data_IF_089368630139
#
_entry.id   IF_089368630139
#
_cell.length_a   1.000
_cell.length_b   1.000
_cell.length_c   1.000
_cell.angle_alpha   90.00
_cell.angle_beta   90.00
_cell.angle_gamma   90.00
#
_symmetry.space_group_name_H-M   'P 1'
#
loop_
_entity.id
_entity.type
_entity.pdbx_description
1 polymer ?
#
# COMPACT_ATOMS: atom_id res chain seq x y z
N UNK A 1 4.00 -5.33 -26.17
CA UNK A 1 5.47 -4.53 -25.93
C UNK A 1 6.45 -5.17 -26.85
N UNK A 2 7.25 -4.43 -26.94
CA UNK A 2 8.11 -4.66 -28.55
C UNK A 2 9.71 -5.50 -27.30
N UNK A 3 10.06 -6.31 -27.10
CA UNK A 3 10.98 -7.11 -26.43
C UNK A 3 12.32 -6.15 -26.61
N UNK A 4 13.09 -6.37 -25.29
CA UNK A 4 14.53 -5.44 -25.38
C UNK A 4 15.03 -6.45 -26.41
N UNK A 5 14.88 -7.68 -26.58
CA UNK A 5 16.31 -8.90 -27.61
C UNK A 5 16.12 -8.07 -29.11
N UNK A 6 14.24 -7.62 -29.57
CA UNK A 6 13.94 -7.50 -30.96
C UNK A 6 15.19 -6.24 -30.95
N UNK A 7 15.27 -4.71 -30.29
CA UNK A 7 16.51 -4.15 -30.77
C UNK A 7 17.75 -4.46 -31.09
N UNK A 8 18.36 -5.35 -30.86
CA UNK A 8 19.80 -5.58 -30.99
C UNK A 8 20.29 -6.88 -32.34
N UNK A 9 20.27 -6.45 -33.33
CA UNK A 9 20.92 -7.26 -34.46
C UNK A 9 22.20 -8.08 -33.99
N UNK A 10 22.86 -7.29 -33.73
CA UNK A 10 24.03 -7.77 -33.20
C UNK A 10 24.72 -8.19 -31.71
N UNK A 11 24.59 -9.02 -31.13
CA UNK A 11 24.86 -9.24 -29.50
C UNK A 11 25.23 -11.17 -29.55
N UNK A 12 27.21 -10.58 -28.61
CA UNK A 12 27.38 -11.40 -27.85
C UNK A 12 26.44 -11.95 -26.99
N UNK A 13 27.28 -13.70 -26.55
CA UNK A 13 26.04 -14.09 -25.36
C UNK A 13 25.67 -13.54 -24.24
N UNK A 14 27.01 -12.65 -23.91
CA UNK A 14 26.88 -11.73 -22.34
C UNK A 14 25.61 -10.87 -22.85
N UNK A 15 25.13 -9.96 -23.55
CA UNK A 15 24.36 -9.24 -24.31
C UNK A 15 22.72 -9.58 -24.61
N UNK A 16 22.95 -10.82 -24.75
CA UNK A 16 21.67 -11.84 -24.22
C UNK A 16 21.07 -12.04 -23.35
N UNK A 17 21.95 -12.35 -22.50
CA UNK A 17 21.76 -12.77 -21.06
C UNK A 17 20.97 -11.60 -20.56
N UNK A 18 21.72 -10.14 -20.54
CA UNK A 18 21.46 -8.82 -19.83
C UNK A 18 19.94 -8.67 -21.15
N UNK A 19 19.75 -9.02 -21.74
CA UNK A 19 18.09 -8.39 -21.82
C UNK A 19 17.02 -9.64 -21.24
N UNK A 20 18.01 -10.69 -21.23
CA UNK A 20 16.79 -12.05 -20.23
C UNK A 20 16.67 -11.69 -18.81
N UNK A 21 17.93 -11.10 -18.49
CA UNK A 21 17.29 -10.26 -16.90
C UNK A 21 16.68 -9.08 -16.58
N UNK A 22 17.24 -8.19 -17.87
CA UNK A 22 15.51 -6.91 -18.30
C UNK A 22 14.77 -6.99 -18.21
N UNK A 23 14.33 -8.29 -18.81
CA UNK A 23 12.66 -8.90 -19.72
C UNK A 23 12.08 -9.33 -17.55
N UNK A 24 13.40 -10.40 -16.93
CA UNK A 24 12.76 -10.99 -15.65
C UNK A 24 12.31 -10.07 -15.09
N UNK A 25 13.38 -8.50 -14.75
CA UNK A 25 13.03 -7.67 -13.49
C UNK A 25 12.02 -6.54 -14.38
N UNK A 26 11.47 -6.68 -15.28
CA UNK A 26 10.25 -5.91 -15.95
C UNK A 26 9.19 -6.65 -15.47
N UNK A 27 9.52 -7.51 -15.73
CA UNK A 27 7.95 -8.66 -15.17
C UNK A 27 7.58 -8.27 -13.45
N UNK A 28 9.00 -8.55 -12.77
CA UNK A 28 8.68 -8.57 -11.45
C UNK A 28 8.23 -6.97 -11.00
N UNK A 29 8.89 -6.08 -11.26
CA UNK A 29 8.38 -4.74 -11.54
C UNK A 29 6.42 -4.42 -12.09
N UNK A 30 6.15 -5.16 -12.59
CA UNK A 30 4.94 -4.71 -13.37
C UNK A 30 4.23 -6.03 -11.94
N UNK A 31 4.18 -7.23 -11.74
CA UNK A 31 3.85 -7.98 -10.42
C UNK A 31 3.79 -7.18 -9.11
N UNK A 32 4.63 -6.44 -9.02
CA UNK A 32 4.63 -5.83 -7.45
C UNK A 32 3.82 -4.81 -7.51
N UNK A 33 3.76 -3.77 -9.19
CA UNK A 33 2.59 -2.79 -9.38
C UNK A 33 1.30 -3.18 -9.11
N UNK A 34 1.15 -4.12 -9.76
CA UNK A 34 -0.20 -4.67 -10.03
C UNK A 34 -1.13 -5.24 -8.10
N UNK A 35 -0.05 -6.05 -7.27
CA UNK A 35 -0.19 -6.29 -5.89
C UNK A 35 -0.52 -4.62 -5.16
N UNK A 36 0.83 -3.72 -5.75
CA UNK A 36 0.36 -2.64 -4.83
C UNK A 36 -1.28 -2.34 -4.88
N UNK A 37 -1.17 -2.27 -6.69
CA UNK A 37 -2.89 -1.98 -6.79
C UNK A 37 -3.63 -2.34 -6.20
N UNK A 38 -4.06 -3.77 -6.22
CA UNK A 38 -4.49 -4.09 -5.05
C UNK A 38 -4.91 -4.12 -3.63
N UNK A 39 -3.58 -4.14 -3.51
CA UNK A 39 -3.95 -3.87 -2.08
C UNK A 39 -4.40 -2.49 -1.76
N UNK A 40 -4.31 -1.55 -2.76
CA UNK A 40 -4.66 -0.28 -2.38
C UNK A 40 -6.11 0.07 -2.43
N UNK A 41 -6.47 -0.53 -3.52
CA UNK A 41 -8.34 -1.31 -3.88
C UNK A 41 -8.90 -1.91 -2.83
N UNK A 42 -8.08 -2.77 -1.53
CA UNK A 42 -8.40 -3.73 -0.94
C UNK A 42 -8.91 -2.62 0.80
N UNK A 43 -7.41 -1.75 0.53
CA UNK A 43 -7.64 -0.69 1.64
C UNK A 43 -8.87 0.22 1.58
N UNK A 44 -8.85 0.50 0.49
CA UNK A 44 -10.09 1.80 0.62
C UNK A 44 -11.27 0.97 0.77
N UNK A 45 -11.70 -0.70 0.35
CA UNK A 45 -13.06 -1.18 -0.02
C UNK A 45 -13.17 -1.36 1.76
N UNK A 46 -11.94 -1.72 2.78
CA UNK A 46 -12.15 -2.28 4.35
C UNK A 46 -12.66 -0.94 4.62
N UNK A 47 -11.74 0.07 4.24
CA UNK A 47 -12.11 1.56 5.23
C UNK A 47 -13.87 1.84 4.80
N UNK A 48 -14.06 1.42 3.99
CA UNK A 48 -15.22 1.94 3.97
C UNK A 48 -15.98 0.84 4.46
N UNK A 49 -16.52 -0.33 4.35
CA UNK A 49 -16.64 -1.31 5.63
C UNK A 49 -16.82 -0.86 6.59
N UNK A 50 -15.63 -0.80 7.38
CA UNK A 50 -15.65 0.08 8.77
C UNK A 50 -16.25 1.30 8.63
N UNK A 51 -16.23 2.21 8.06
CA UNK A 51 -17.00 3.58 8.01
C UNK A 51 -18.65 3.28 8.07
N UNK A 52 -18.92 2.17 7.47
CA UNK A 52 -20.47 1.63 7.56
C UNK A 52 -20.95 1.22 8.71
N UNK A 53 -20.20 0.49 9.34
CA UNK A 53 -20.55 -0.62 10.54
C UNK A 53 -20.30 0.58 11.19
N UNK A 54 -19.21 1.62 11.90
CA UNK A 54 -19.10 2.59 12.84
C UNK A 54 -20.12 3.21 12.60
N UNK A 55 -21.17 3.94 11.54
CA UNK A 55 -21.94 4.85 11.06
C UNK A 55 -23.45 4.48 12.20
N UNK A 56 -23.59 3.18 12.21
CA UNK A 56 -24.65 2.98 12.78
C UNK A 56 -24.56 3.39 14.31
N UNK A 57 -23.00 3.64 14.79
CA UNK A 57 -23.00 3.80 15.91
C UNK A 57 -23.40 5.65 16.74
N UNK A 58 -23.32 6.54 15.27
CA UNK A 58 -23.49 7.99 15.60
C UNK A 58 -25.00 8.25 15.34
N UNK A 59 -25.51 9.03 15.67
CA UNK A 59 -26.65 9.86 15.52
C UNK A 59 -26.99 10.77 14.82
N UNK A 60 -25.71 11.47 14.11
CA UNK A 60 -25.74 12.31 13.31
C UNK A 60 -24.27 12.41 12.61
N UNK A 61 -24.80 12.76 11.10
CA UNK A 61 -22.99 12.63 10.22
C UNK A 61 -21.92 13.41 11.12
N UNK A 62 -22.65 14.86 11.26
CA UNK A 62 -21.34 15.44 12.01
C UNK A 62 -20.26 15.05 13.28
N UNK A 63 -21.11 14.30 14.25
CA UNK A 63 -20.63 13.25 15.26
C UNK A 63 -19.52 12.37 14.78
N UNK A 64 -20.38 11.82 13.77
CA UNK A 64 -19.49 10.70 12.78
C UNK A 64 -18.23 11.67 12.16
N UNK A 65 -18.10 12.52 11.38
CA UNK A 65 -17.29 13.03 10.64
C UNK A 65 -16.18 13.25 11.17
N UNK A 66 -15.67 13.90 13.02
CA UNK A 66 -15.57 14.23 13.77
C UNK A 66 -14.74 12.93 14.38
N UNK A 67 -15.74 12.03 14.37
CA UNK A 67 -14.69 10.66 15.19
C UNK A 67 -14.12 10.05 13.80
N UNK A 68 -14.35 10.00 12.98
CA UNK A 68 -13.45 9.69 11.89
C UNK A 68 -11.91 10.70 12.18
N UNK A 69 -11.94 11.83 11.64
CA UNK A 69 -10.98 12.99 11.85
C UNK A 69 -10.11 12.55 13.02
N UNK A 70 -10.85 12.40 14.61
CA UNK A 70 -10.10 12.17 15.89
C UNK A 70 -9.20 10.61 15.55
N UNK A 71 -10.29 9.94 15.13
CA UNK A 71 -9.39 8.68 14.79
C UNK A 71 -7.85 8.35 13.97
N UNK A 72 -8.61 9.54 12.97
CA UNK A 72 -6.97 9.98 11.97
C UNK A 72 -6.19 10.16 12.49
N UNK A 73 -6.38 11.29 13.27
CA UNK A 73 -5.13 12.22 14.49
C UNK A 73 -4.58 11.15 14.92
N UNK A 74 -5.37 10.51 15.71
CA UNK A 74 -4.70 9.62 16.44
C UNK A 74 -3.94 8.16 15.84
N UNK A 75 -3.96 8.03 14.90
CA UNK A 75 -3.14 6.87 14.11
C UNK A 75 -1.74 7.52 13.73
N UNK A 76 -2.09 9.08 13.03
CA UNK A 76 -1.20 10.25 12.44
C UNK A 76 -0.12 9.95 13.52
N UNK A 77 -0.50 10.38 14.94
CA UNK A 77 0.16 10.80 16.08
C UNK A 77 0.84 8.82 16.29
N UNK A 78 -0.16 8.19 16.60
CA UNK A 78 0.78 7.18 17.16
C UNK A 78 1.60 6.48 16.23
N UNK A 79 1.47 6.54 14.69
CA UNK A 79 2.46 6.08 14.04
C UNK A 79 3.71 7.32 13.50
N UNK A 80 4.02 8.29 14.13
CA UNK A 80 4.96 8.85 14.67
C UNK A 80 5.65 8.96 15.61
N UNK A 81 4.77 8.79 16.69
CA UNK A 81 5.53 8.58 18.02
C UNK A 81 6.33 7.25 18.45
N UNK A 82 7.35 7.51 19.28
CA UNK A 82 8.29 6.32 19.18
C UNK A 82 8.03 5.39 20.08
N UNK A 83 8.37 3.98 19.36
CA UNK A 83 7.23 2.53 20.05
C UNK A 83 7.71 2.68 21.85
N UNK A 84 8.51 3.32 22.34
CA UNK A 84 8.33 2.95 23.99
C UNK A 84 7.42 3.87 24.34
N UNK A 85 6.51 4.98 23.80
CA UNK A 85 5.31 5.41 24.06
C UNK A 85 3.75 4.87 24.24
N UNK A 86 4.30 3.54 23.25
CA UNK A 86 3.34 2.82 22.81
C UNK A 86 2.86 1.98 23.92
N UNK A 87 3.88 1.48 24.61
CA UNK A 87 3.87 0.22 25.62
C UNK A 87 2.58 0.91 26.30
N UNK A 88 1.56 0.02 27.06
CA UNK A 88 0.69 0.03 28.15
C UNK A 88 1.41 0.36 29.47
N UNK A 89 1.27 1.61 29.99
CA UNK A 89 1.74 1.94 31.24
C UNK A 89 0.96 1.04 31.94
N UNK A 90 1.51 -0.08 32.72
CA UNK A 90 0.55 -1.08 33.34
C UNK A 90 0.69 -0.02 35.05
N UNK A 91 0.05 0.99 35.42
CA UNK A 91 -0.15 1.03 36.12
C UNK A 91 -1.21 0.56 37.70
N UNK A 92 -0.48 -0.64 38.64
CA UNK A 92 -0.64 -1.26 39.20
C UNK A 92 -1.19 -0.06 40.43
#
# INVERSE_FOLDING_TARGET
MKHWSDFLNTRTHTTKRLGKMANAMTFEVQEKQLQLNNAKANLERLELQICNIIAENYKSECEYENAILNAKNRAIKWNNEPIESHKSSSKN
#
